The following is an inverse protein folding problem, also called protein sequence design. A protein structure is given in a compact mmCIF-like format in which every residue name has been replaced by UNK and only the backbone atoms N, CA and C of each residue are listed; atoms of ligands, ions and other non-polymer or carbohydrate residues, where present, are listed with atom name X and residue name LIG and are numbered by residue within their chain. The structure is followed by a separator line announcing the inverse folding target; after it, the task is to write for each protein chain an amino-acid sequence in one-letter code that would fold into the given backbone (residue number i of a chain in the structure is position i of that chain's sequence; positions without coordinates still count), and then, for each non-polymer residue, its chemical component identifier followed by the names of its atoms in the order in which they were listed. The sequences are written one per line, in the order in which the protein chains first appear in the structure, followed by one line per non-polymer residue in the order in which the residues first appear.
data_IF_134864857478
#
_entry.id   IF_134864857478
#
_cell.length_a   1.000
_cell.length_b   1.000
_cell.length_c   1.000
_cell.angle_alpha   90.00
_cell.angle_beta   90.00
_cell.angle_gamma   90.00
#
_symmetry.space_group_name_H-M   'P 1'
#
loop_
_entity.id
_entity.type
_entity.pdbx_description
1 polymer ?
#
# COMPACT_ATOMS: atom_id res chain seq x y z
N UNK A 1 6.01 -6.17 50.53
CA UNK A 1 7.10 -6.35 49.33
C UNK A 1 6.75 -7.99 48.58
N UNK A 2 6.85 -8.21 47.45
CA UNK A 2 6.34 -7.16 46.86
C UNK A 2 5.30 -8.03 45.57
N UNK A 3 4.41 -7.67 44.75
CA UNK A 3 3.79 -8.62 43.83
C UNK A 3 4.30 -8.10 43.20
N UNK A 4 5.31 -9.34 42.08
CA UNK A 4 5.74 -9.40 40.52
C UNK A 4 4.24 -9.98 39.93
N UNK A 5 3.46 -9.07 39.15
CA UNK A 5 2.40 -9.30 38.27
C UNK A 5 3.65 -9.50 37.31
N UNK A 6 4.06 -10.68 36.76
CA UNK A 6 4.88 -11.25 35.46
C UNK A 6 3.60 -10.47 34.42
N UNK A 7 4.00 -9.30 34.02
CA UNK A 7 3.23 -9.16 32.29
C UNK A 7 2.95 -9.68 32.01
N UNK A 8 2.12 -10.17 31.28
CA UNK A 8 1.49 -10.97 30.06
C UNK A 8 1.54 -10.06 28.68
N UNK A 9 3.30 -10.01 28.26
CA UNK A 9 3.55 -9.28 26.88
C UNK A 9 2.25 -10.05 26.05
N UNK A 10 1.53 -8.88 25.93
CA UNK A 10 0.46 -8.93 24.90
C UNK A 10 1.22 -8.71 23.58
N UNK A 11 1.45 -9.96 23.44
CA UNK A 11 2.00 -10.18 21.82
C UNK A 11 1.17 -9.39 21.21
N UNK A 12 2.35 -8.24 20.08
CA UNK A 12 1.49 -7.71 18.97
C UNK A 12 0.86 -8.82 18.18
N UNK A 13 -0.62 -8.41 18.54
CA UNK A 13 -1.33 -9.16 17.11
C UNK A 13 -0.65 -9.81 16.10
N UNK A 14 0.21 -10.05 15.43
CA UNK A 14 0.60 -10.44 13.76
C UNK A 14 -1.04 -10.13 13.00
N UNK A 15 -0.85 -9.15 13.08
CA UNK A 15 -2.06 -8.81 11.91
C UNK A 15 -1.40 -9.42 10.53
N UNK A 16 -1.65 -10.29 10.56
CA UNK A 16 -0.98 -10.81 9.29
C UNK A 16 -1.17 -9.78 8.00
N UNK A 17 -0.81 -9.20 7.59
CA UNK A 17 -0.51 -8.08 7.11
C UNK A 17 -0.59 -8.29 5.25
N UNK A 18 -1.64 -8.48 4.88
CA UNK A 18 -2.42 -8.62 3.52
C UNK A 18 -0.89 -8.20 2.55
N UNK A 19 -0.55 -7.16 2.80
CA UNK A 19 0.39 -7.20 1.95
C UNK A 19 1.70 -7.42 2.43
N UNK A 20 3.19 -7.62 2.18
CA UNK A 20 4.37 -7.69 2.99
C UNK A 20 5.27 -6.41 2.22
N UNK A 21 6.32 -5.67 2.93
CA UNK A 21 7.10 -5.38 2.07
C UNK A 21 8.16 -6.12 1.06
N UNK A 22 8.56 -7.36 1.57
CA UNK A 22 8.91 -8.36 0.46
C UNK A 22 8.20 -8.57 -0.99
N UNK A 23 6.85 -8.50 -0.66
CA UNK A 23 5.50 -8.51 -1.90
C UNK A 23 5.73 -7.57 -2.69
N UNK A 24 5.68 -6.24 -1.66
CA UNK A 24 6.08 -5.33 -2.84
C UNK A 24 7.48 -4.98 -3.68
N UNK A 25 8.04 -5.17 -3.09
CA UNK A 25 10.01 -4.90 -3.52
C UNK A 25 10.14 -5.94 -4.88
N UNK A 26 9.49 -6.96 -4.60
CA UNK A 26 9.15 -8.26 -5.61
C UNK A 26 8.11 -7.96 -6.97
N UNK A 27 6.81 -7.49 -6.71
CA UNK A 27 6.08 -6.48 -7.72
C UNK A 27 6.80 -5.46 -8.12
N UNK A 28 7.77 -4.53 -8.33
CA UNK A 28 8.61 -3.95 -8.57
C UNK A 28 7.47 -2.49 -8.38
N UNK A 29 6.61 -2.19 -7.41
CA UNK A 29 5.80 -1.19 -7.30
C UNK A 29 6.48 0.10 -6.93
N UNK A 30 7.85 -0.02 -6.12
CA UNK A 30 8.96 1.26 -5.77
C UNK A 30 9.32 2.10 -6.97
N UNK A 31 9.25 1.57 -8.37
CA UNK A 31 9.66 2.26 -9.27
C UNK A 31 8.52 3.05 -9.68
N UNK A 32 8.59 4.17 -9.59
CA UNK A 32 8.39 5.59 -10.02
C UNK A 32 9.04 6.44 -11.89
N UNK A 33 8.42 7.14 -12.26
CA UNK A 33 8.51 8.00 -13.39
C UNK A 33 10.38 8.74 -13.12
N UNK A 34 10.54 9.14 -14.59
CA UNK A 34 11.66 9.89 -14.84
C UNK A 34 12.01 10.88 -13.73
N UNK A 35 13.22 11.96 -13.02
CA UNK A 35 13.04 12.46 -11.93
C UNK A 35 12.91 13.86 -12.81
N UNK A 36 12.77 14.14 -14.74
CA UNK A 36 12.57 15.35 -15.03
C UNK A 36 10.68 14.98 -14.88
N UNK A 37 9.81 14.05 -14.93
CA UNK A 37 8.71 14.36 -15.13
C UNK A 37 8.31 13.83 -13.85
N UNK A 38 7.83 14.96 -13.07
CA UNK A 38 7.42 14.11 -11.38
C UNK A 38 6.71 15.32 -10.89
N UNK A 39 5.95 15.26 -9.88
CA UNK A 39 4.79 16.11 -9.19
C UNK A 39 5.37 16.41 -7.91
N UNK A 40 5.74 17.75 -8.34
CA UNK A 40 6.38 18.27 -6.61
C UNK A 40 5.48 17.95 -5.34
N UNK A 41 3.99 17.67 -5.41
CA UNK A 41 3.19 17.35 -4.26
C UNK A 41 3.72 15.73 -3.99
N UNK A 42 4.52 15.34 -5.03
CA UNK A 42 4.57 13.87 -4.53
C UNK A 42 5.93 14.20 -3.68
N UNK A 43 6.43 14.93 -2.82
CA UNK A 43 8.22 14.97 -3.04
C UNK A 43 7.96 14.30 -1.46
N UNK A 44 7.02 13.99 -0.70
CA UNK A 44 6.93 13.70 0.77
C UNK A 44 6.62 11.75 0.59
N UNK A 45 6.39 11.30 -0.70
CA UNK A 45 6.20 9.74 -1.06
C UNK A 45 7.44 9.31 -1.80
N UNK A 46 8.30 10.17 -2.29
CA UNK A 46 9.16 9.97 -2.46
C UNK A 46 10.49 9.71 -1.53
N UNK A 47 10.93 8.52 -1.86
CA UNK A 47 12.48 7.97 -1.14
C UNK A 47 13.81 8.27 -1.66
N UNK A 48 13.79 8.64 -3.08
CA UNK A 48 14.95 9.25 -3.89
C UNK A 48 14.90 8.92 -4.85
N UNK A 49 15.99 9.06 -6.29
CA UNK A 49 16.46 9.20 -7.08
C UNK A 49 17.95 7.82 -7.40
N UNK A 50 17.50 6.96 -8.28
CA UNK A 50 18.49 6.02 -8.90
C UNK A 50 18.60 6.42 -10.54
N UNK A 51 19.97 6.31 -11.10
CA UNK A 51 19.76 6.94 -11.78
C UNK A 51 18.70 7.28 -12.93
N UNK A 52 18.46 8.52 -12.10
CA UNK A 52 17.19 9.17 -12.80
C UNK A 52 15.58 9.07 -13.16
N UNK A 53 15.82 7.38 -11.54
CA UNK A 53 14.25 7.07 -11.50
C UNK A 53 13.78 7.48 -10.27
N UNK A 54 12.82 8.40 -9.99
CA UNK A 54 12.33 8.18 -8.66
C UNK A 54 11.94 6.90 -8.21
N UNK A 55 12.08 6.75 -6.72
CA UNK A 55 12.22 5.61 -5.99
C UNK A 55 11.19 5.77 -4.58
N UNK A 56 9.65 4.71 -5.13
CA UNK A 56 8.75 5.49 -3.73
C UNK A 56 8.82 5.00 -2.44
N UNK A 57 8.91 5.47 -1.68
CA UNK A 57 9.19 4.70 -0.34
C UNK A 57 7.51 3.60 0.12
N UNK A 58 8.66 2.86 0.34
CA UNK A 58 7.51 1.36 0.59
C UNK A 58 6.58 1.47 1.93
N UNK A 59 7.55 2.14 2.78
CA UNK A 59 6.60 1.98 4.26
C UNK A 59 5.95 3.36 4.07
N UNK A 60 5.84 4.27 3.69
CA UNK A 60 4.60 5.01 3.42
C UNK A 60 3.33 4.21 2.71
N UNK A 61 4.04 3.38 1.49
CA UNK A 61 2.37 2.97 0.36
C UNK A 61 2.07 1.81 1.54
N UNK A 62 2.57 0.98 2.56
CA UNK A 62 2.88 -0.36 3.27
C UNK A 62 1.25 0.84 3.96
N UNK A 63 1.47 1.80 4.33
CA UNK A 63 0.85 2.65 5.58
C UNK A 63 -0.45 3.01 4.84
N UNK A 64 -0.51 3.47 3.83
CA UNK A 64 -1.79 4.07 3.25
C UNK A 64 -2.51 2.55 2.55
N UNK A 65 -1.76 2.06 2.16
CA UNK A 65 -2.34 0.60 1.42
C UNK A 65 -3.38 0.22 2.53
N UNK A 66 -2.87 -0.15 3.81
CA UNK A 66 -3.66 -0.50 4.87
C UNK A 66 -4.92 0.18 5.05
N UNK A 67 -4.64 1.70 5.27
CA UNK A 67 -5.66 2.58 5.42
C UNK A 67 -6.91 2.67 4.52
N UNK A 68 -6.44 2.26 3.36
CA UNK A 68 -7.24 1.98 1.95
C UNK A 68 -8.01 0.48 1.71
N UNK A 69 -7.37 -0.61 2.33
CA UNK A 69 -7.97 -2.08 2.56
C UNK A 69 -9.09 -1.46 3.27
N UNK A 70 -9.09 -0.60 4.61
CA UNK A 70 -10.06 -0.97 5.73
C UNK A 70 -10.78 -0.37 4.75
N UNK A 71 -11.10 0.89 4.48
CA UNK A 71 -12.24 1.77 3.56
C UNK A 71 -12.76 0.85 2.70
N UNK A 72 -12.43 0.37 2.07
CA UNK A 72 -13.06 -0.16 0.74
C UNK A 72 -13.66 -1.99 1.49
N UNK A 73 -13.05 -2.72 2.50
CA UNK A 73 -13.37 -3.85 3.20
C UNK A 73 -14.77 -2.68 4.05
N UNK A 74 -14.84 -1.78 4.65
CA UNK A 74 -16.25 -1.40 5.15
C UNK A 74 -16.85 -0.90 4.35
N UNK A 75 -16.79 -0.41 3.19
CA UNK A 75 -17.86 0.21 1.95
C UNK A 75 -18.33 -1.16 1.62
N UNK A 76 -17.48 -2.07 1.02
CA UNK A 76 -17.85 -3.36 0.55
C UNK A 76 -19.43 -4.18 1.56
N UNK A 77 -18.45 -3.67 3.03
CA UNK A 77 -19.42 -4.49 3.67
C UNK A 77 -20.60 -4.00 4.34
N UNK A 78 -20.97 -2.85 3.69
CA UNK A 78 -22.23 -2.08 3.81
C UNK A 78 -23.24 -2.52 2.47
N UNK A 79 -22.71 -3.04 1.55
CA UNK A 79 -23.27 -2.95 0.36
C UNK A 79 -23.27 -1.89 -1.01
N UNK A 80 -22.39 -1.21 -0.68
CA UNK A 80 -22.35 -0.14 -1.06
C UNK A 80 -21.02 -0.19 -2.93
N UNK A 81 -21.71 0.38 -3.87
CA UNK A 81 -20.91 -0.04 -4.87
C UNK A 81 -19.57 0.48 -5.42
N UNK A 82 -18.92 0.40 -5.65
CA UNK A 82 -17.45 -0.04 -6.18
C UNK A 82 -17.04 0.29 -7.75
N UNK A 83 -16.71 1.60 -8.22
CA UNK A 83 -16.32 1.78 -9.70
C UNK A 83 -14.42 1.59 -9.67
N UNK A 84 -14.55 0.68 -10.75
CA UNK A 84 -13.31 0.30 -10.92
C UNK A 84 -12.69 1.47 -12.43
N UNK A 85 -11.38 2.00 -12.54
CA UNK A 85 -11.86 3.06 -13.24
C UNK A 85 -9.84 2.61 -13.79
N UNK A 86 -10.01 2.38 -15.23
CA UNK A 86 -8.59 2.25 -15.71
C UNK A 86 -8.51 2.39 -16.90
N UNK A 87 -7.48 3.31 -17.94
CA UNK A 87 -7.72 3.45 -19.35
C UNK A 87 -6.22 2.93 -19.59
N UNK A 88 -5.54 2.74 -19.09
CA UNK A 88 -4.30 2.17 -19.92
C UNK A 88 -4.67 1.18 -20.54
N UNK A 89 -3.58 0.29 -21.18
CA UNK A 89 -3.88 -0.90 -22.11
C UNK A 89 -3.18 -2.08 -21.08
N UNK A 90 -2.06 -2.27 -20.15
CA UNK A 90 -1.80 -2.72 -19.32
C UNK A 90 -2.93 -2.95 -18.54
N UNK A 91 -3.64 -2.10 -17.97
CA UNK A 91 -4.73 -1.67 -16.96
C UNK A 91 -6.34 -3.03 -17.13
N UNK A 92 -6.48 -2.22 -18.80
CA UNK A 92 -7.81 -2.65 -19.10
C UNK A 92 -8.45 -3.79 -19.17
N UNK A 93 -7.82 -4.92 -19.16
CA UNK A 93 -8.31 -6.59 -19.19
C UNK A 93 -8.35 -6.64 -17.58
N UNK A 94 -7.22 -6.11 -16.86
CA UNK A 94 -7.60 -6.99 -15.81
C UNK A 94 -8.62 -5.89 -14.78
N UNK A 95 -8.72 -4.83 -14.85
CA UNK A 95 -9.49 -3.87 -14.20
C UNK A 95 -10.92 -4.75 -14.51
N UNK A 96 -11.59 -4.88 -15.89
CA UNK A 96 -12.60 -5.55 -16.69
C UNK A 96 -12.63 -7.15 -16.35
N UNK A 97 -11.77 -7.95 -15.71
CA UNK A 97 -11.71 -9.23 -14.94
C UNK A 97 -12.32 -8.99 -13.68
N UNK A 98 -11.17 -8.40 -12.92
CA UNK A 98 -11.64 -8.42 -11.15
C UNK A 98 -12.78 -7.54 -10.98
N UNK A 99 -13.50 -6.75 -11.24
CA UNK A 99 -14.91 -5.90 -11.13
C UNK A 99 -15.97 -6.77 -11.31
N UNK A 100 -15.83 -8.02 -11.69
CA UNK A 100 -17.53 -8.83 -12.04
C UNK A 100 -17.11 -9.91 -10.37
#
# INVERSE_FOLDING_TARGET
MVNEEVNETVKPKEQESVITMKQLLEAGVHFGHQSSQWNPAMKEYIYGARNGIHIIDLQKTLKSFLTAYDFVRDLASTGKDILFVGTKKQAQQIIGEEAI
#
